data_IF_430064222270
#
_entry.id   IF_430064222270
#
_cell.length_a   1.000
_cell.length_b   1.000
_cell.length_c   1.000
_cell.angle_alpha   90.00
_cell.angle_beta   90.00
_cell.angle_gamma   90.00
#
_symmetry.space_group_name_H-M   'P 1'
#
loop_
_entity.id
_entity.type
_entity.pdbx_description
1 polymer ?
#
# COMPACT_ATOMS: atom_id res chain seq x y z
N UNK A 1 21.61 -8.46 -2.86
CA UNK A 1 21.49 -8.75 -4.51
C UNK A 1 19.62 -8.70 -4.10
N UNK A 2 18.86 -7.45 -4.91
CA UNK A 2 17.23 -7.60 -4.58
C UNK A 2 17.03 -8.89 -5.65
N UNK A 3 16.15 -9.77 -4.93
CA UNK A 3 15.50 -10.98 -5.74
C UNK A 3 13.78 -10.81 -5.83
N UNK A 4 13.27 -11.73 -6.84
CA UNK A 4 12.31 -11.43 -7.31
C UNK A 4 11.15 -11.98 -5.87
N UNK A 5 11.71 -13.10 -5.32
CA UNK A 5 11.05 -13.00 -4.09
C UNK A 5 10.71 -11.82 -3.04
N UNK A 6 12.00 -11.66 -2.99
CA UNK A 6 11.69 -10.15 -2.05
C UNK A 6 10.89 -9.29 -2.26
N UNK A 7 11.02 -9.04 -3.46
CA UNK A 7 10.03 -7.82 -4.51
C UNK A 7 8.75 -8.04 -3.89
N UNK A 8 8.45 -9.23 -4.45
CA UNK A 8 6.71 -10.29 -3.89
C UNK A 8 6.62 -10.14 -2.58
N UNK A 9 7.57 -10.42 -1.71
CA UNK A 9 7.51 -9.99 -0.13
C UNK A 9 7.24 -8.83 0.49
N UNK A 10 7.77 -7.80 -0.15
CA UNK A 10 7.37 -6.47 -0.13
C UNK A 10 6.14 -6.05 -0.20
N UNK A 11 5.88 -6.09 -1.90
CA UNK A 11 4.40 -6.05 -2.31
C UNK A 11 3.47 -6.86 -1.49
N UNK A 12 3.56 -8.06 -1.01
CA UNK A 12 2.40 -8.37 0.34
C UNK A 12 2.63 -6.92 0.98
N UNK A 13 3.52 -6.82 1.95
CA UNK A 13 3.63 -6.07 3.18
C UNK A 13 3.02 -4.96 2.73
N UNK A 14 3.39 -4.11 1.59
CA UNK A 14 2.50 -3.39 1.61
C UNK A 14 0.90 -3.22 0.84
N UNK A 15 0.31 -3.92 0.68
CA UNK A 15 -1.16 -4.60 0.67
C UNK A 15 -1.65 -4.42 2.21
N UNK A 16 -1.06 -4.86 2.59
CA UNK A 16 -1.43 -5.22 4.06
C UNK A 16 -1.57 -4.09 5.13
N UNK A 17 0.00 -3.42 4.58
CA UNK A 17 -0.24 -2.02 4.71
C UNK A 17 -1.32 -1.05 4.52
N UNK A 18 -1.92 -0.94 3.48
CA UNK A 18 -2.75 0.23 2.78
C UNK A 18 -4.72 -0.96 3.27
N UNK A 19 -4.67 -2.06 3.42
CA UNK A 19 -5.52 -2.60 4.33
C UNK A 19 -6.06 -1.78 5.57
N UNK A 20 -5.15 -1.88 6.63
CA UNK A 20 -4.89 -1.65 8.01
C UNK A 20 -5.08 -0.26 7.35
N UNK A 21 -4.72 1.10 6.47
CA UNK A 21 -4.81 2.29 6.72
C UNK A 21 -6.18 2.56 6.25
N UNK A 22 -7.08 2.17 5.05
CA UNK A 22 -8.40 2.01 5.12
C UNK A 22 -8.68 1.31 6.05
N UNK A 23 -9.23 0.62 6.84
CA UNK A 23 -10.06 0.46 8.27
C UNK A 23 -9.48 1.30 9.22
N UNK A 24 -8.54 2.30 9.26
CA UNK A 24 -8.07 3.60 10.47
C UNK A 24 -8.73 4.34 9.57
N UNK A 25 -9.54 5.23 8.29
CA UNK A 25 -9.63 5.70 7.54
C UNK A 25 -11.12 5.17 7.58
N UNK A 26 -11.83 4.35 7.74
CA UNK A 26 -13.12 4.17 7.67
C UNK A 26 -13.72 4.28 9.33
N UNK A 27 -12.73 4.34 10.58
CA UNK A 27 -13.35 4.35 11.51
C UNK A 27 -13.02 5.95 11.70
N UNK A 28 -12.25 6.83 11.35
CA UNK A 28 -12.66 8.16 11.33
C UNK A 28 -13.67 8.98 10.19
N UNK A 29 -14.26 8.58 9.36
CA UNK A 29 -15.34 8.68 8.76
C UNK A 29 -16.48 9.10 10.14
N UNK A 30 -16.96 10.37 9.27
CA UNK A 30 -17.88 11.29 9.94
C UNK A 30 -17.60 11.72 11.42
N UNK A 31 -16.23 11.79 12.02
CA UNK A 31 -15.76 11.91 13.12
C UNK A 31 -15.52 13.33 12.94
N UNK A 32 -14.67 14.00 13.73
CA UNK A 32 -14.29 15.18 14.34
C UNK A 32 -12.62 15.38 13.18
N UNK A 33 -12.28 14.21 12.96
CA UNK A 33 -11.23 14.20 12.64
C UNK A 33 -11.27 13.28 11.30
N UNK A 34 -12.16 13.30 10.76
CA UNK A 34 -12.74 13.14 9.22
C UNK A 34 -11.46 13.60 7.52
N UNK A 35 -10.07 14.60 8.28
CA UNK A 35 -9.59 15.31 7.64
C UNK A 35 -8.69 14.39 7.81
N UNK A 36 -8.28 13.78 8.57
CA UNK A 36 -7.49 12.19 8.97
C UNK A 36 -7.51 11.20 7.91
N UNK A 37 -8.94 11.09 7.58
CA UNK A 37 -9.56 9.64 7.14
C UNK A 37 -9.06 10.49 5.70
N UNK A 38 -9.88 11.13 5.11
CA UNK A 38 -8.93 11.79 3.95
C UNK A 38 -7.27 11.37 3.63
N UNK A 39 -6.48 12.30 4.61
CA UNK A 39 -5.25 11.60 4.39
C UNK A 39 -4.67 10.14 3.93
N UNK A 40 -5.32 9.33 5.07
CA UNK A 40 -5.02 8.08 5.03
C UNK A 40 -5.66 7.49 3.88
N UNK A 41 -6.65 7.36 3.03
CA UNK A 41 -6.72 7.30 1.99
C UNK A 41 -5.99 7.89 0.66
N UNK A 42 -5.51 9.06 1.19
CA UNK A 42 -4.68 9.55 -0.32
C UNK A 42 -2.93 8.58 -0.21
N UNK A 43 -2.87 7.97 1.17
CA UNK A 43 -1.78 7.14 1.50
C UNK A 43 -2.12 5.74 1.02
N UNK A 44 -3.16 5.26 1.40
CA UNK A 44 -3.50 4.11 0.25
C UNK A 44 -3.44 3.97 -1.37
N UNK A 45 -3.95 5.06 -1.38
CA UNK A 45 -3.97 5.58 -2.85
C UNK A 45 -2.36 5.57 -3.58
N UNK A 46 -1.23 6.32 -3.19
CA UNK A 46 0.01 6.17 -3.16
C UNK A 46 0.32 4.45 -3.09
N UNK A 47 0.10 3.67 -2.00
CA UNK A 47 0.75 2.39 -1.89
C UNK A 47 0.37 1.71 -2.86
N UNK A 48 -0.98 1.48 -3.39
CA UNK A 48 -1.90 1.14 -4.33
C UNK A 48 -0.68 1.28 -5.61
N UNK A 49 0.03 2.54 -6.19
CA UNK A 49 0.73 2.78 -7.19
C UNK A 49 1.78 2.33 -7.29
N UNK A 50 2.82 2.06 -5.58
CA UNK A 50 3.61 1.57 -5.06
C UNK A 50 3.60 -0.03 -5.61
N UNK A 51 2.42 -0.51 -4.94
CA UNK A 51 2.68 -2.11 -5.34
C UNK A 51 2.95 -2.28 -6.46
N UNK A 52 1.72 -1.31 -7.81
CA UNK A 52 1.64 -1.63 -9.09
C UNK A 52 3.33 -1.57 -9.88
N UNK A 53 4.32 -0.69 -9.16
CA UNK A 53 5.30 -0.42 -10.22
C UNK A 53 6.35 -2.05 -8.89
N UNK A 54 6.29 -1.90 -7.73
CA UNK A 54 7.04 -3.68 -6.96
C UNK A 54 6.73 -4.92 -8.02
N UNK A 55 5.04 -4.80 -8.44
CA UNK A 55 5.06 -5.76 -9.07
C UNK A 55 5.68 -5.88 -10.63
N UNK A 56 5.61 -4.81 -11.20
CA UNK A 56 6.23 -4.64 -12.42
C UNK A 56 7.80 -4.81 -12.35
N UNK A 57 8.26 -4.57 -11.50
CA UNK A 57 9.75 -4.49 -11.00
C UNK A 57 10.15 -5.84 -11.02
N UNK A 58 9.82 -6.76 -10.12
CA UNK A 58 9.54 -8.08 -9.52
C UNK A 58 9.69 -8.84 -10.79
N UNK A 59 8.72 -8.45 -11.88
CA UNK A 59 8.50 -9.01 -13.44
C UNK A 59 9.77 -8.67 -14.23
N UNK A 60 10.40 -7.70 -13.99
CA UNK A 60 11.79 -7.37 -14.68
C UNK A 60 12.81 -8.20 -14.22
N UNK A 61 13.40 -8.50 -12.55
CA UNK A 61 14.08 -10.01 -12.13
C UNK A 61 13.77 -11.13 -13.08
N UNK A 62 14.32 -11.17 -14.09
CA UNK A 62 14.56 -12.34 -14.42
C UNK A 62 14.67 -13.93 -13.36
N UNK A 63 13.98 -14.49 -13.54
CA UNK A 63 14.54 -16.26 -12.89
C UNK A 63 15.77 -16.15 -12.93
#
# INVERSE_FOLDING_TARGET
>A
MVTKAELSSIETAVQELGERLVASADELLGTINENVAVDLYEVDRSLRMARRRLSKAAEGLKN
#
